data_IF_414755779236
#
_entry.id   IF_414755779236
#
_cell.length_a   1.000
_cell.length_b   1.000
_cell.length_c   1.000
_cell.angle_alpha   90.00
_cell.angle_beta   90.00
_cell.angle_gamma   90.00
#
_symmetry.space_group_name_H-M   'P 1'
#
loop_
_entity.id
_entity.type
_entity.pdbx_description
1 polymer ?
#
# COMPACT_ATOMS: atom_id res chain seq x y z
N UNK A 1 7.50 -7.31 -24.96
CA UNK A 1 8.81 -7.18 -23.90
C UNK A 1 7.50 -8.62 -23.38
N UNK A 2 8.31 -10.04 -23.20
CA UNK A 2 7.31 -10.97 -22.95
C UNK A 2 6.88 -10.69 -21.54
N UNK A 3 6.05 -10.59 -20.51
CA UNK A 3 5.43 -10.77 -19.22
C UNK A 3 5.95 -10.96 -18.57
N UNK A 4 6.76 -12.51 -18.79
CA UNK A 4 7.29 -13.27 -18.08
C UNK A 4 8.42 -12.74 -18.16
N UNK A 5 9.11 -12.11 -18.69
CA UNK A 5 10.85 -11.57 -18.40
C UNK A 5 10.83 -10.05 -17.36
N UNK A 6 9.65 -10.00 -17.94
CA UNK A 6 9.54 -8.32 -16.50
C UNK A 6 9.31 -8.91 -15.55
N UNK A 7 8.23 -9.73 -15.38
CA UNK A 7 8.31 -9.92 -13.85
C UNK A 7 9.62 -10.94 -13.11
N UNK A 8 10.08 -11.76 -13.83
CA UNK A 8 11.72 -12.20 -13.30
C UNK A 8 12.59 -11.51 -13.61
N UNK A 9 12.47 -10.60 -14.04
CA UNK A 9 13.83 -9.53 -13.51
C UNK A 9 13.26 -8.68 -13.21
N UNK A 10 11.95 -8.12 -12.38
CA UNK A 10 11.40 -7.83 -11.13
C UNK A 10 11.85 -8.27 -9.87
N UNK A 11 11.58 -9.60 -10.21
CA UNK A 11 11.90 -10.83 -9.13
C UNK A 11 13.71 -10.47 -8.59
N UNK A 12 14.25 -10.66 -9.55
CA UNK A 12 15.66 -10.76 -9.60
C UNK A 12 16.13 -9.52 -8.72
N UNK A 13 16.06 -8.12 -9.32
CA UNK A 13 16.01 -7.21 -8.94
C UNK A 13 15.95 -6.80 -7.27
N UNK A 14 14.54 -7.48 -6.73
CA UNK A 14 14.38 -7.17 -6.18
C UNK A 14 15.26 -8.02 -4.57
N UNK A 15 15.03 -9.46 -5.24
CA UNK A 15 16.21 -10.34 -4.56
C UNK A 15 17.50 -9.85 -4.22
N UNK A 16 18.20 -9.37 -5.31
CA UNK A 16 19.42 -8.55 -5.37
C UNK A 16 20.08 -7.61 -4.20
N UNK A 17 18.16 -6.38 -4.33
CA UNK A 17 18.34 -5.75 -3.21
C UNK A 17 17.54 -6.24 -1.50
N UNK A 18 17.84 -7.20 -1.12
CA UNK A 18 17.02 -7.69 -0.06
C UNK A 18 17.25 -6.69 1.11
N UNK A 19 18.02 -6.31 1.35
CA UNK A 19 18.48 -5.12 2.27
C UNK A 19 17.52 -3.96 2.54
N UNK A 20 17.16 -3.69 1.65
CA UNK A 20 16.02 -2.60 1.51
C UNK A 20 14.74 -3.16 1.89
N UNK A 21 14.60 -4.47 1.59
CA UNK A 21 13.27 -4.93 2.55
C UNK A 21 13.47 -5.04 3.86
N UNK A 22 14.90 -5.49 4.17
CA UNK A 22 15.07 -5.32 6.32
C UNK A 22 15.01 -4.12 6.54
N UNK A 23 15.04 -2.63 6.02
CA UNK A 23 15.48 -1.69 6.27
C UNK A 23 13.93 -1.34 6.39
N UNK A 24 12.91 -1.80 5.27
CA UNK A 24 11.80 -1.32 5.24
C UNK A 24 10.81 -1.94 6.51
N UNK A 25 11.01 -3.27 6.37
CA UNK A 25 10.73 -4.00 8.00
C UNK A 25 10.89 -3.72 9.44
N UNK A 26 12.43 -3.01 9.63
CA UNK A 26 12.65 -2.87 10.88
C UNK A 26 11.70 -1.22 11.17
N UNK A 27 11.59 -0.45 10.35
CA UNK A 27 10.67 0.81 10.21
C UNK A 27 9.58 0.08 10.58
N UNK A 28 8.80 -0.59 9.44
CA UNK A 28 7.78 -0.92 9.59
C UNK A 28 7.41 -1.28 10.97
N UNK A 29 8.55 -2.44 11.94
CA UNK A 29 8.30 -2.83 13.12
C UNK A 29 8.25 -1.53 14.54
N UNK A 30 8.83 -0.38 14.26
CA UNK A 30 9.40 0.61 15.14
C UNK A 30 7.79 1.38 15.02
N UNK A 31 7.35 1.55 13.95
CA UNK A 31 6.24 2.52 13.92
C UNK A 31 5.01 1.61 14.52
N UNK A 32 5.01 0.12 14.39
CA UNK A 32 4.04 -0.85 15.17
C UNK A 32 3.79 -0.59 16.44
N UNK A 33 5.21 -0.75 17.20
CA UNK A 33 5.45 -0.81 18.56
C UNK A 33 5.29 0.51 19.14
N UNK A 34 5.14 2.00 18.37
CA UNK A 34 4.50 3.20 18.56
C UNK A 34 3.20 3.01 18.87
N UNK A 35 2.06 2.55 17.97
CA UNK A 35 0.67 2.32 18.01
C UNK A 35 0.14 1.26 18.97
N UNK A 36 1.09 0.58 19.81
CA UNK A 36 1.06 -0.67 20.63
C UNK A 36 1.27 -0.14 21.89
N UNK A 37 2.11 0.70 22.27
CA UNK A 37 2.79 1.11 23.70
C UNK A 37 1.50 1.41 24.22
N UNK A 38 0.13 2.52 23.59
CA UNK A 38 -0.78 3.42 24.48
C UNK A 38 -1.82 2.09 25.23
N UNK A 39 -1.98 0.82 24.36
CA UNK A 39 -2.76 -0.25 24.11
C UNK A 39 -2.42 -0.71 25.49
N UNK A 40 -1.08 -1.00 25.15
CA UNK A 40 -0.28 -2.39 26.30
C UNK A 40 -0.44 -1.62 27.70
N UNK A 41 0.28 -0.63 27.16
CA UNK A 41 0.00 0.69 28.89
C UNK A 41 -1.59 1.01 29.63
N UNK A 42 -2.51 0.90 28.49
CA UNK A 42 -4.03 0.72 29.25
C UNK A 42 -4.31 -0.75 29.67
N UNK A 43 -3.95 -1.94 29.27
CA UNK A 43 -4.44 -3.34 29.51
C UNK A 43 -3.45 -3.30 30.83
N UNK A 44 -2.16 -3.14 30.74
CA UNK A 44 -1.24 -3.53 32.31
C UNK A 44 -1.84 -2.50 33.49
N UNK A 45 -2.36 -1.10 32.98
CA UNK A 45 -2.93 -0.63 34.37
C UNK A 45 -3.89 -1.43 34.55
N UNK A 46 -4.64 -2.43 34.58
CA UNK A 46 -5.78 -2.64 34.53
C UNK A 46 -5.17 -4.14 35.50
N UNK A 47 -4.38 -4.86 34.12
CA UNK A 47 -4.01 -6.46 34.34
C UNK A 47 -3.26 -6.38 35.62
N UNK A 48 -2.08 -5.94 35.92
CA UNK A 48 -1.36 -6.48 36.70
C UNK A 48 -1.39 -5.97 38.35
N UNK A 49 -2.36 -5.76 38.56
CA UNK A 49 -2.62 -6.25 40.09
C UNK A 49 -3.86 -6.91 40.33
N UNK A 50 -4.26 -7.58 39.22
CA UNK A 50 -5.61 -8.35 39.40
C UNK A 50 -5.45 -9.92 38.69
N UNK A 51 -5.71 -10.66 40.01
CA UNK A 51 -6.46 -12.44 39.54
C UNK A 51 -6.70 -12.40 38.21
N UNK A 52 -7.85 -11.23 37.77
CA UNK A 52 -8.03 -11.58 36.40
C UNK A 52 -7.91 -11.38 35.54
N UNK A 53 -5.80 -11.46 35.51
CA UNK A 53 -5.32 -11.80 34.31
C UNK A 53 -4.91 -13.54 33.96
N UNK A 54 -5.02 -14.07 34.91
CA UNK A 54 -4.98 -15.40 34.76
C UNK A 54 -6.70 -16.41 34.03
N UNK A 55 -7.50 -15.51 34.31
CA UNK A 55 -8.98 -15.85 34.01
C UNK A 55 -9.25 -15.49 32.68
N UNK A 56 -8.26 -14.20 32.24
CA UNK A 56 -8.70 -13.39 30.65
C UNK A 56 -7.33 -14.69 29.79
N UNK A 57 -6.42 -15.41 30.39
CA UNK A 57 -5.91 -16.23 29.67
C UNK A 57 -6.36 -17.27 29.07
N UNK A 58 -7.14 -17.93 30.12
CA UNK A 58 -7.77 -18.93 29.91
C UNK A 58 -9.47 -18.80 29.03
N UNK A 59 -10.19 -17.53 29.04
CA UNK A 59 -11.10 -17.08 28.40
C UNK A 59 -11.14 -15.94 28.32
N UNK A 60 -11.80 -15.45 27.17
CA UNK A 60 -12.73 -14.28 27.14
C UNK A 60 -13.51 -13.65 28.48
N UNK A 61 -13.60 -13.24 29.37
CA UNK A 61 -14.96 -12.40 29.92
C UNK A 61 -15.27 -10.89 29.30
N UNK A 62 -16.52 -10.80 28.90
CA UNK A 62 -17.48 -10.08 28.46
C UNK A 62 -17.61 -8.88 29.50
N UNK A 63 -18.15 -9.33 30.44
CA UNK A 63 -18.51 -8.21 31.84
C UNK A 63 -16.86 -7.45 31.74
N UNK A 64 -15.71 -7.83 32.30
CA UNK A 64 -14.06 -7.31 32.22
C UNK A 64 -14.15 -6.47 31.13
N UNK A 65 -14.80 -6.71 29.58
CA UNK A 65 -14.30 -5.87 28.65
C UNK A 65 -15.21 -4.70 28.68
N UNK A 66 -16.52 -4.93 29.45
CA UNK A 66 -17.53 -3.79 29.06
C UNK A 66 -16.96 -3.01 30.61
N UNK A 67 -16.37 -3.47 31.64
CA UNK A 67 -15.62 -2.44 32.73
C UNK A 67 -14.70 -1.68 32.32
N UNK A 68 -13.83 -2.21 31.49
CA UNK A 68 -12.53 -2.04 30.87
C UNK A 68 -12.57 -1.17 29.83
N UNK A 69 -13.87 -0.93 29.15
CA UNK A 69 -14.39 0.13 28.31
C UNK A 69 -14.89 1.62 28.60
N UNK A 70 -15.78 0.92 29.95
CA UNK A 70 -16.30 2.23 30.60
C UNK A 70 -15.25 2.50 31.31
N UNK A 71 -13.98 2.27 31.71
CA UNK A 71 -13.61 3.21 32.61
C UNK A 71 -12.55 3.32 31.59
N UNK A 72 -11.95 3.13 30.87
CA UNK A 72 -10.87 3.73 29.94
C UNK A 72 -11.75 4.99 28.99
N UNK A 73 -13.11 4.81 28.55
CA UNK A 73 -13.77 5.51 27.98
C UNK A 73 -13.07 6.78 27.28
N UNK A 74 -12.62 7.59 28.05
CA UNK A 74 -12.23 9.36 27.37
C UNK A 74 -10.73 8.98 26.62
N UNK A 75 -10.04 7.71 27.13
CA UNK A 75 -8.42 7.51 26.55
C UNK A 75 -8.55 6.63 25.58
N UNK A 76 -10.07 5.43 25.47
CA UNK A 76 -10.35 4.78 24.36
C UNK A 76 -10.85 6.18 23.08
N UNK A 77 -11.76 7.25 23.24
CA UNK A 77 -12.09 8.34 22.29
C UNK A 77 -11.30 9.08 22.15
N UNK A 78 -10.13 8.86 22.44
CA UNK A 78 -8.74 9.82 21.88
C UNK A 78 -7.95 8.38 21.24
N UNK A 79 -7.86 7.13 20.97
CA UNK A 79 -7.05 6.69 20.07
C UNK A 79 -7.26 6.74 18.85
N UNK A 80 -8.18 7.14 17.92
CA UNK A 80 -8.56 7.23 16.14
C UNK A 80 -7.70 8.58 16.33
N UNK A 81 -7.53 9.47 17.36
CA UNK A 81 -6.89 10.66 16.81
C UNK A 81 -5.46 10.54 16.61
N UNK A 82 -4.70 9.86 17.49
CA UNK A 82 -3.50 9.45 17.80
C UNK A 82 -2.79 8.53 16.29
N UNK A 83 -4.05 7.15 16.19
CA UNK A 83 -3.99 6.56 14.80
C UNK A 83 -3.42 7.12 13.62
N UNK A 84 -4.75 7.96 13.56
CA UNK A 84 -4.44 8.80 12.21
C UNK A 84 -2.99 9.68 12.61
N UNK A 85 -2.59 10.23 13.45
CA UNK A 85 -1.34 10.68 13.02
C UNK A 85 -0.21 9.83 13.37
N UNK A 86 0.15 8.68 13.83
CA UNK A 86 0.89 7.46 13.24
C UNK A 86 0.65 7.26 12.13
N UNK A 87 -0.47 6.84 11.30
CA UNK A 87 -0.71 6.16 9.73
C UNK A 87 -0.06 7.70 8.84
N UNK A 88 -0.72 9.07 9.38
CA UNK A 88 -0.31 10.24 8.66
C UNK A 88 1.33 10.03 8.33
N UNK A 89 1.89 10.35 9.55
CA UNK A 89 3.32 10.12 9.79
C UNK A 89 4.17 8.67 8.94
N UNK A 90 3.37 7.86 9.21
CA UNK A 90 3.68 6.51 8.22
C UNK A 90 3.99 6.64 6.93
N UNK A 91 2.63 7.09 6.34
CA UNK A 91 2.41 7.49 4.84
C UNK A 91 3.68 8.63 4.12
N UNK A 92 3.64 8.88 5.38
CA UNK A 92 5.07 10.66 5.13
C UNK A 92 6.27 9.51 4.70
N UNK A 93 6.67 8.45 5.81
CA UNK A 93 7.98 7.59 5.67
C UNK A 93 8.17 7.01 4.32
N UNK A 94 7.08 6.19 4.17
CA UNK A 94 6.46 5.71 3.04
C UNK A 94 6.94 5.88 1.91
N UNK A 95 6.43 7.32 1.64
CA UNK A 95 6.35 8.29 0.56
C UNK A 95 8.43 8.71 0.11
N UNK A 96 8.68 8.52 1.10
CA UNK A 96 10.14 9.02 1.45
C UNK A 96 10.60 7.59 0.75
N UNK A 97 10.71 6.18 1.47
CA UNK A 97 11.35 4.96 0.59
C UNK A 97 10.91 4.81 -0.65
N UNK A 98 9.57 5.20 -1.13
CA UNK A 98 9.37 5.21 -2.69
C UNK A 98 10.58 5.50 -3.22
N UNK A 99 10.42 7.00 -2.52
CA UNK A 99 11.83 7.78 -4.02
C UNK A 99 13.25 7.22 -3.88
N UNK A 100 14.02 6.49 -2.21
CA UNK A 100 15.08 5.74 -2.63
C UNK A 100 14.56 4.82 -3.25
N UNK A 101 13.84 3.42 -3.44
CA UNK A 101 13.71 2.38 -4.17
C UNK A 101 13.74 2.60 -5.44
N UNK A 102 12.98 4.03 -6.04
CA UNK A 102 12.96 4.28 -7.63
C UNK A 102 14.47 4.36 -7.85
N UNK A 103 15.03 5.22 -7.05
CA UNK A 103 16.41 5.65 -7.65
C UNK A 103 17.33 4.20 -7.64
N UNK A 104 17.08 3.43 -7.10
CA UNK A 104 18.50 2.05 -7.08
C UNK A 104 17.37 1.69 -7.83
N UNK A 105 16.07 1.52 -8.60
CA UNK A 105 16.14 0.16 -9.57
C UNK A 105 16.09 1.35 -10.81
N UNK A 106 16.27 2.74 -10.95
CA UNK A 106 16.52 3.12 -11.97
C UNK A 106 18.17 3.16 -12.56
N UNK A 107 19.02 2.74 -11.28
CA UNK A 107 20.26 2.80 -11.67
C UNK A 107 21.11 1.30 -11.10
N UNK A 108 20.97 0.33 -11.23
CA UNK A 108 20.89 -0.75 -10.77
C UNK A 108 22.69 -1.15 -10.24
N UNK A 109 23.41 -0.36 -10.91
CA UNK A 109 24.81 -0.17 -10.62
C UNK A 109 25.20 0.66 -9.01
N UNK A 110 23.93 1.33 -8.38
CA UNK A 110 24.37 2.00 -7.39
C UNK A 110 22.88 1.59 -6.56
N UNK A 111 23.82 0.36 -5.87
CA UNK A 111 22.69 -0.39 -4.59
C UNK A 111 23.04 0.12 -3.65
N UNK A 112 23.98 1.06 -3.05
CA UNK A 112 24.09 1.28 -1.93
C UNK A 112 22.96 2.01 -1.48
N UNK A 113 22.92 2.16 0.10
CA UNK A 113 22.08 2.53 1.43
C UNK A 113 21.91 4.48 1.31
N UNK A 114 23.28 4.58 0.79
CA UNK A 114 23.63 5.90 0.48
C UNK A 114 22.55 6.72 -0.44
N UNK A 115 22.71 5.97 -1.63
CA UNK A 115 22.22 6.11 -2.92
C UNK A 115 20.74 5.81 -2.63
N UNK A 116 19.99 4.89 -2.09
CA UNK A 116 19.12 5.01 -1.72
C UNK A 116 17.86 6.20 -0.68
N UNK A 117 18.57 6.67 0.36
CA UNK A 117 18.32 7.55 0.86
C UNK A 117 18.44 9.03 0.04
N UNK A 118 19.90 9.08 -0.60
CA UNK A 118 20.23 10.32 -1.63
C UNK A 118 18.39 10.63 -2.65
N UNK A 119 17.72 9.21 -3.15
CA UNK A 119 16.92 9.32 -3.42
C UNK A 119 15.94 9.90 -2.91
N UNK A 120 15.69 8.88 -1.91
CA UNK A 120 14.64 9.58 -0.61
C UNK A 120 14.24 11.07 -0.43
N UNK A 121 15.44 11.71 -0.09
CA UNK A 121 15.80 13.37 -0.10
C UNK A 121 15.33 14.12 -1.46
N UNK A 122 16.52 13.33 -2.72
CA UNK A 122 15.97 14.16 -4.12
C UNK A 122 14.78 14.48 -4.25
N UNK A 123 13.91 13.16 -4.17
CA UNK A 123 12.64 13.15 -5.13
C UNK A 123 12.10 13.47 -3.61
N UNK A 124 11.96 13.93 -2.65
CA UNK A 124 10.76 13.90 -1.44
C UNK A 124 9.80 15.24 -1.23
N UNK A 125 10.10 16.26 -1.69
CA UNK A 125 9.03 17.52 -2.28
C UNK A 125 8.54 17.18 -3.53
N UNK A 126 8.72 16.36 -4.36
CA UNK A 126 8.51 15.98 -5.48
C UNK A 126 6.88 14.58 -5.40
N UNK A 127 7.63 14.05 -4.58
CA UNK A 127 6.56 12.83 -4.35
C UNK A 127 5.64 13.25 -2.94
N UNK A 128 5.70 13.84 -2.02
CA UNK A 128 5.06 14.53 -1.64
C UNK A 128 3.86 15.16 -1.84
N UNK A 129 4.18 16.15 -2.91
CA UNK A 129 3.42 17.20 -4.01
C UNK A 129 2.40 15.90 -4.59
N UNK A 130 3.03 14.78 -4.96
CA UNK A 130 2.05 13.88 -5.61
C UNK A 130 1.26 12.96 -4.87
N UNK A 131 1.31 12.75 -3.60
CA UNK A 131 0.88 12.69 -2.29
C UNK A 131 0.02 13.52 -1.91
N UNK A 132 0.12 14.51 -1.82
CA UNK A 132 -1.42 15.42 -1.71
C UNK A 132 -2.23 15.44 -2.64
N UNK A 133 -1.93 15.32 -3.81
CA UNK A 133 -2.32 15.44 -4.86
C UNK A 133 -3.90 13.99 -4.78
N UNK A 134 -2.89 12.72 -4.58
CA UNK A 134 -3.73 11.58 -4.14
C UNK A 134 -4.74 11.73 -3.25
N UNK A 135 -4.25 12.49 -2.07
CA UNK A 135 -4.91 12.05 -1.13
C UNK A 135 -5.88 12.95 -1.36
N UNK A 136 -5.98 14.21 -2.06
CA UNK A 136 -7.46 15.03 -2.51
C UNK A 136 -8.12 14.21 -3.34
N UNK A 137 -7.68 13.10 -4.06
CA UNK A 137 -8.66 12.67 -5.50
C UNK A 137 -9.12 11.33 -4.48
N UNK A 138 -8.71 10.94 -3.75
CA UNK A 138 -8.96 9.79 -2.68
C UNK A 138 -10.23 10.17 -1.99
N UNK A 139 -10.02 11.42 -1.58
CA UNK A 139 -11.05 12.18 -0.92
C UNK A 139 -11.80 12.52 -1.66
N UNK A 140 -11.91 12.64 -3.03
CA UNK A 140 -13.03 13.23 -4.00
C UNK A 140 -13.64 12.23 -4.17
N UNK A 141 -13.08 10.96 -4.39
CA UNK A 141 -13.82 9.33 -4.45
C UNK A 141 -14.25 9.01 -3.69
N UNK A 142 -13.95 9.28 -2.16
CA UNK A 142 -15.21 9.02 -0.79
C UNK A 142 -16.35 9.86 -1.71
N UNK A 143 -16.50 11.36 -1.43
CA UNK A 143 -17.38 12.04 -1.53
C UNK A 143 -18.35 11.77 -2.55
N UNK A 144 -17.97 11.77 -3.59
CA UNK A 144 -18.75 11.41 -5.19
C UNK A 144 -19.96 9.95 -4.50
N UNK A 145 -18.77 8.81 -3.93
CA UNK A 145 -19.56 7.45 -3.29
C UNK A 145 -20.42 7.77 -2.11
N UNK A 146 -20.34 8.78 -1.53
CA UNK A 146 -21.60 9.73 -0.38
C UNK A 146 -22.44 9.96 -0.70
N UNK A 147 -22.45 11.24 -1.75
CA UNK A 147 -23.48 11.16 -3.01
C UNK A 147 -24.21 10.39 -3.53
N UNK A 148 -23.47 9.62 -4.23
CA UNK A 148 -24.20 8.56 -5.20
C UNK A 148 -24.74 7.68 -3.80
N UNK A 149 -24.44 7.05 -2.65
CA UNK A 149 -25.03 6.59 -1.72
C UNK A 149 -26.80 7.29 -0.89
N UNK A 150 -26.42 8.85 -1.39
CA UNK A 150 -27.62 9.91 -1.25
C UNK A 150 -28.75 9.76 -2.05
N UNK A 151 -28.14 9.48 -3.25
CA UNK A 151 -29.02 9.33 -4.08
C UNK A 151 -30.02 7.94 -4.55
N UNK A 152 -29.19 7.05 -4.43
CA UNK A 152 -29.48 5.54 -4.02
C UNK A 152 -30.78 5.78 -2.67
N UNK A 153 -30.54 5.92 -1.63
CA UNK A 153 -31.68 6.20 -0.60
C UNK A 153 -32.94 6.83 -0.75
N UNK A 154 -32.72 7.86 -2.05
CA UNK A 154 -33.61 9.02 -2.66
C UNK A 154 -34.79 7.99 -3.19
N UNK A 155 -33.97 7.39 -4.33
CA UNK A 155 -34.29 6.75 -5.36
C UNK A 155 -35.47 5.39 -4.74
N UNK A 156 -34.49 4.74 -3.79
CA UNK A 156 -35.34 3.84 -3.54
C UNK A 156 -36.14 3.53 -1.71
N UNK A 157 -36.40 5.03 -1.42
CA UNK A 157 -37.08 5.45 -0.37
C UNK A 157 -38.81 4.68 -0.30
N UNK A 158 -39.36 4.56 -1.30
CA UNK A 158 -40.73 4.53 -2.13
C UNK A 158 -40.50 2.74 -2.58
N UNK A 159 -39.48 2.15 -2.64
CA UNK A 159 -39.60 1.11 -3.86
C UNK A 159 -39.28 -0.48 -3.42
N UNK A 160 -39.98 -1.09 -3.29
CA UNK A 160 -39.92 -2.60 -2.65
C UNK A 160 -39.26 -3.59 -2.53
N UNK A 161 -38.32 -3.35 -3.97
CA UNK A 161 -36.94 -3.90 -4.68
C UNK A 161 -36.04 -3.51 -4.13
N UNK A 162 -35.82 -4.64 -2.71
CA UNK A 162 -34.56 -4.82 -2.05
C UNK A 162 -33.64 -5.60 -2.69
N UNK A 163 -33.49 -7.04 -3.27
CA UNK A 163 -32.55 -7.30 -4.55
C UNK A 163 -31.45 -5.95 -5.12
N UNK A 164 -32.76 -5.02 -5.83
CA UNK A 164 -31.76 -4.06 -6.13
C UNK A 164 -31.49 -2.90 -6.17
N UNK A 165 -31.81 -2.60 -4.53
CA UNK A 165 -31.29 -2.07 -3.87
C UNK A 165 -29.57 -2.70 -3.04
N UNK A 166 -29.83 -3.64 -2.93
CA UNK A 166 -28.55 -4.31 -2.30
C UNK A 166 -27.54 -4.48 -3.69
N UNK A 167 -28.42 -4.37 -5.09
CA UNK A 167 -27.36 -4.36 -6.35
C UNK A 167 -26.46 -3.24 -5.98
N UNK A 168 -27.37 -2.40 -5.94
CA UNK A 168 -26.53 -1.03 -6.57
C UNK A 168 -25.83 -0.45 -5.48
N UNK A 169 -25.75 -1.19 -4.10
CA UNK A 169 -25.41 -0.37 -2.69
C UNK A 169 -23.97 -0.86 -2.66
N UNK A 170 -23.94 -2.36 -3.61
CA UNK A 170 -22.76 -3.17 -3.87
C UNK A 170 -22.29 -2.65 -5.04
N UNK A 171 -22.66 -2.13 -5.77
CA UNK A 171 -21.77 -1.64 -7.08
C UNK A 171 -21.04 -0.47 -6.76
N UNK A 172 -21.91 0.24 -6.01
CA UNK A 172 -21.21 1.42 -5.55
C UNK A 172 -19.70 0.92 -4.90
N UNK A 173 -19.68 0.53 -4.11
CA UNK A 173 -18.28 0.11 -3.37
C UNK A 173 -17.64 -0.81 -4.34
N UNK A 174 -17.78 -1.51 -5.11
CA UNK A 174 -16.89 -1.62 -6.01
C UNK A 174 -16.52 -0.89 -7.39
N UNK A 175 -17.27 0.34 -7.73
CA UNK A 175 -16.84 1.37 -8.40
C UNK A 175 -16.18 2.10 -7.30
N UNK A 176 -16.01 2.74 -6.17
CA UNK A 176 -15.49 3.26 -4.69
C UNK A 176 -13.56 2.40 -5.12
N UNK A 177 -13.71 0.69 -5.48
CA UNK A 177 -12.23 0.51 -5.20
C UNK A 177 -12.12 0.45 -6.18
N UNK A 178 -12.72 0.62 -7.38
CA UNK A 178 -11.91 0.78 -8.96
C UNK A 178 -11.18 2.06 -8.91
N UNK A 179 -12.18 3.14 -8.52
CA UNK A 179 -11.51 4.57 -8.63
C UNK A 179 -10.12 4.99 -7.66
N UNK A 180 -10.30 4.41 -6.21
CA UNK A 180 -9.09 4.38 -5.65
C UNK A 180 -8.20 3.63 -6.41
N UNK A 181 -7.85 2.34 -6.94
CA UNK A 181 -7.55 1.71 -7.63
C UNK A 181 -6.31 2.38 -8.81
N UNK A 182 -7.76 3.36 -9.93
CA UNK A 182 -6.75 3.78 -10.44
C UNK A 182 -6.17 4.73 -10.06
N UNK A 183 -6.72 5.89 -9.35
CA UNK A 183 -5.73 6.81 -8.20
C UNK A 183 -4.41 6.31 -8.14
N UNK A 184 -4.41 5.05 -7.08
CA UNK A 184 -2.93 4.56 -6.56
C UNK A 184 -2.31 3.91 -7.88
N UNK A 185 -3.02 3.84 -9.55
CA UNK A 185 -1.94 3.41 -10.27
C UNK A 185 -1.19 4.61 -10.81
N UNK A 186 -2.27 5.33 -11.59
CA UNK A 186 -1.71 6.66 -11.66
C UNK A 186 -0.16 7.27 -10.49
N UNK A 187 -0.80 7.28 -9.39
CA UNK A 187 0.48 7.86 -8.40
C UNK A 187 1.20 7.42 -8.16
N UNK A 188 1.61 5.81 -8.20
CA UNK A 188 2.73 5.20 -8.55
C UNK A 188 3.42 5.45 -10.01
N UNK A 189 2.86 5.09 -11.16
CA UNK A 189 3.08 5.36 -12.25
C UNK A 189 4.24 7.24 -12.24
N UNK A 190 3.47 8.11 -11.83
CA UNK A 190 3.66 9.59 -11.83
C UNK A 190 5.18 9.77 -11.11
N UNK A 191 5.31 8.52 -10.10
CA UNK A 191 6.37 8.83 -8.85
C UNK A 191 7.90 8.19 -9.73
N UNK A 192 7.03 7.13 -10.69
CA UNK A 192 8.23 6.48 -11.81
C UNK A 192 8.90 7.37 -12.49
N UNK A 193 7.76 8.26 -13.59
CA UNK A 193 8.00 9.23 -14.78
C UNK A 193 9.18 10.32 -14.10
N UNK A 194 8.85 11.11 -12.39
CA UNK A 194 9.67 11.78 -12.54
C UNK A 194 10.82 11.13 -11.78
N UNK A 195 11.22 10.04 -11.09
CA UNK A 195 12.23 9.48 -11.20
C UNK A 195 13.59 9.01 -12.07
N UNK A 196 12.74 8.37 -13.24
CA UNK A 196 13.52 8.08 -14.77
C UNK A 196 13.55 9.05 -15.14
N UNK A 197 12.90 10.42 -15.59
CA UNK A 197 13.30 11.41 -16.69
C UNK A 197 13.64 12.63 -15.63
N UNK A 198 13.71 12.56 -14.53
CA UNK A 198 14.09 13.83 -13.20
C UNK A 198 13.85 14.95 -13.25
N UNK A 199 11.93 14.72 -13.75
CA UNK A 199 11.23 15.76 -14.17
C UNK A 199 11.10 16.41 -12.88
N UNK A 200 11.08 18.24 -12.86
CA UNK A 200 10.95 19.01 -11.51
C UNK A 200 9.35 19.51 -11.55
N UNK A 201 8.24 19.01 -13.17
CA UNK A 201 7.38 19.63 -12.38
C UNK A 201 6.24 18.36 -12.85
N UNK A 202 5.64 18.31 -12.00
CA UNK A 202 4.67 17.33 -11.04
C UNK A 202 3.40 17.17 -11.75
N UNK A 203 2.88 18.31 -12.22
CA UNK A 203 1.28 18.23 -12.70
C UNK A 203 1.77 17.18 -14.37
N UNK A 204 2.76 18.20 -14.92
CA UNK A 204 3.16 17.46 -16.55
C UNK A 204 3.33 15.88 -15.85
N UNK A 205 4.17 15.51 -15.29
CA UNK A 205 4.82 14.38 -14.98
C UNK A 205 3.29 13.04 -14.99
N UNK A 206 2.66 13.59 -13.88
CA UNK A 206 1.10 12.96 -13.46
C UNK A 206 0.71 12.72 -15.23
N UNK A 207 -0.12 13.82 -16.35
CA UNK A 207 -0.25 13.54 -17.31
C UNK A 207 0.43 13.16 -17.84
N UNK A 208 1.56 13.04 -18.22
CA UNK A 208 2.84 11.80 -18.76
C UNK A 208 2.14 10.40 -18.40
N UNK A 209 2.12 9.90 -17.21
CA UNK A 209 1.51 8.51 -16.37
C UNK A 209 0.21 8.30 -17.20
N UNK A 210 -0.94 9.31 -16.78
CA UNK A 210 -2.04 8.89 -17.96
C UNK A 210 -1.74 8.33 -19.13
N UNK A 211 -1.16 9.60 -19.97
CA UNK A 211 -1.22 9.15 -21.78
C UNK A 211 -0.51 7.46 -21.93
N UNK A 212 0.51 7.23 -20.47
CA UNK A 212 1.47 6.02 -20.56
C UNK A 212 0.49 5.05 -20.26
N UNK A 213 -0.26 5.46 -19.08
CA UNK A 213 -1.08 4.21 -18.58
C UNK A 213 -1.96 3.57 -19.42
N UNK A 214 -2.80 4.99 -20.49
CA UNK A 214 -3.57 5.02 -21.61
C UNK A 214 -3.00 4.39 -22.69
N UNK A 215 -1.76 4.34 -23.38
CA UNK A 215 -1.59 4.15 -24.24
C UNK A 215 -0.99 2.27 -24.45
N UNK A 216 -0.44 2.29 -23.04
CA UNK A 216 -0.02 0.81 -22.75
C UNK A 216 -0.95 0.18 -21.08
N UNK A 217 -2.04 0.01 -21.50
CA UNK A 217 -3.07 0.13 -20.56
C UNK A 217 -2.95 -1.35 -20.21
N UNK A 218 -3.13 -2.64 -21.10
CA UNK A 218 -2.94 -3.62 -20.94
C UNK A 218 -1.68 -4.48 -20.42
N UNK A 219 -0.98 -3.67 -20.78
CA UNK A 219 0.64 -4.49 -20.09
C UNK A 219 0.98 -3.70 -19.51
N UNK A 220 0.44 -2.78 -18.67
CA UNK A 220 0.44 -2.09 -16.68
C UNK A 220 -0.78 -2.62 -16.22
N UNK A 221 -1.83 -2.73 -16.79
CA UNK A 221 -2.91 -3.85 -15.81
C UNK A 221 -2.81 -5.19 -15.78
N UNK A 222 -2.09 -5.62 -17.02
CA UNK A 222 -1.91 -7.25 -16.79
C UNK A 222 -0.43 -7.67 -15.26
N UNK A 223 0.28 -6.89 -15.48
CA UNK A 223 1.31 -6.76 -14.90
C UNK A 223 1.44 -6.46 -13.23
N UNK A 224 -0.08 -5.23 -13.41
CA UNK A 224 -0.56 -4.98 -11.83
C UNK A 224 -1.21 -6.09 -11.01
N UNK A 225 -2.16 -6.46 -11.86
CA UNK A 225 -2.93 -7.48 -11.35
C UNK A 225 -1.98 -9.31 -11.33
N UNK A 226 -1.24 -9.74 -12.17
CA UNK A 226 -0.18 -10.72 -11.52
C UNK A 226 0.52 -10.61 -10.03
N UNK A 227 0.94 -9.36 -10.18
CA UNK A 227 1.44 -9.19 -8.89
C UNK A 227 0.18 -9.15 -7.61
N UNK A 228 -0.95 -8.35 -7.40
CA UNK A 228 -1.26 -8.15 -6.87
C UNK A 228 -1.87 -10.11 -6.68
N UNK A 229 -2.20 -10.24 -7.68
CA UNK A 229 -2.65 -11.77 -7.63
C UNK A 229 -1.57 -12.87 -6.21
N UNK A 230 -0.72 -12.25 -6.61
CA UNK A 230 0.35 -13.26 -6.20
C UNK A 230 0.75 -12.81 -4.31
N UNK A 231 0.17 -11.63 -4.37
CA UNK A 231 0.24 -11.11 -2.93
C UNK A 231 -1.01 -11.41 -2.38
N UNK A 232 -1.85 -11.32 -3.27
CA UNK A 232 -3.67 -12.56 -2.76
C UNK A 232 -3.03 -13.67 -2.07
N UNK A 233 -2.69 -14.56 -2.65
CA UNK A 233 -2.43 -15.83 -2.81
C UNK A 233 -1.52 -15.84 -1.55
N UNK A 234 -0.88 -14.79 -1.26
CA UNK A 234 0.69 -15.07 -0.22
C UNK A 234 -0.36 -14.78 1.19
N UNK A 235 -1.34 -13.72 1.46
CA UNK A 235 -2.36 -13.68 2.10
C UNK A 235 -3.40 -14.63 2.66
N UNK A 236 -3.73 -15.52 1.77
CA UNK A 236 -4.68 -16.77 1.70
C UNK A 236 -3.73 -17.55 2.05
N UNK A 237 -3.14 -18.24 2.06
CA UNK A 237 -2.27 -19.08 2.23
C UNK A 237 -1.55 -18.96 4.04
N UNK A 238 -1.42 -17.62 4.46
CA UNK A 238 -1.25 -16.91 6.04
C UNK A 238 -2.56 -17.65 6.87
N UNK A 239 -3.46 -16.97 6.23
CA UNK A 239 -4.88 -17.20 6.77
C UNK A 239 -5.41 -18.73 7.09
N UNK A 240 -4.77 -19.53 5.80
CA UNK A 240 -5.24 -21.26 6.46
C UNK A 240 -4.36 -21.53 7.06
N UNK A 241 -2.81 -21.27 6.83
CA UNK A 241 -2.11 -21.88 8.10
C UNK A 241 -2.36 -21.49 9.70
N UNK A 242 -2.93 -19.89 9.75
CA UNK A 242 -3.20 -19.24 10.87
C UNK A 242 -4.41 -20.39 11.07
N UNK A 243 -5.37 -20.52 10.85
CA UNK A 243 -6.53 -21.54 11.14
C UNK A 243 -6.33 -23.14 11.89
N UNK A 244 -4.60 -22.96 11.56
CA UNK A 244 -4.60 -24.10 12.14
C UNK A 244 -3.74 -24.09 13.22
N UNK A 245 -3.19 -23.01 13.47
CA UNK A 245 -2.43 -22.41 14.78
C UNK A 245 -3.31 -22.57 16.41
N UNK A 246 -2.88 -23.71 17.07
CA UNK A 246 -4.24 -23.52 18.37
C UNK A 246 -3.92 -21.83 18.88
N UNK A 247 -4.72 -21.70 19.73
CA UNK A 247 -4.44 -20.42 20.29
C UNK A 247 -3.87 -20.68 21.91
N UNK A 248 -3.51 -22.08 22.28
CA UNK A 248 -3.37 -22.43 23.30
C UNK A 248 -2.24 -23.62 23.40
N UNK A 249 -0.85 -24.26 23.90
CA UNK A 249 -0.39 -23.37 24.69
C UNK A 249 0.65 -22.04 24.10
N UNK A 250 0.87 -20.97 25.15
CA UNK A 250 1.21 -19.61 24.71
C UNK A 250 2.50 -19.79 24.19
N UNK A 251 3.45 -20.74 23.44
CA UNK A 251 4.14 -21.02 22.73
C UNK A 251 3.38 -20.85 20.81
N UNK A 252 2.26 -21.30 21.12
CA UNK A 252 1.38 -20.96 19.89
C UNK A 252 1.29 -19.83 19.46
N UNK A 253 1.20 -18.50 20.54
CA UNK A 253 1.15 -17.30 20.04
C UNK A 253 2.69 -16.41 19.27
N UNK A 254 3.61 -16.84 19.87
CA UNK A 254 4.88 -16.59 19.36
C UNK A 254 5.49 -17.23 17.98
N UNK A 255 4.55 -18.45 17.76
CA UNK A 255 4.59 -18.44 16.28
C UNK A 255 3.60 -17.79 15.27
N UNK A 256 2.59 -17.40 15.65
CA UNK A 256 1.56 -16.47 15.27
C UNK A 256 2.42 -15.22 14.68
N UNK A 257 2.76 -14.91 15.96
CA UNK A 257 3.90 -13.82 15.37
C UNK A 257 4.72 -13.41 14.86
N UNK A 258 5.46 -14.89 14.54
CA UNK A 258 6.25 -15.40 13.19
C UNK A 258 5.95 -15.01 12.10
N UNK A 259 4.41 -15.96 11.88
CA UNK A 259 3.67 -16.00 10.86
C UNK A 259 3.59 -14.49 10.73
N UNK A 260 2.93 -14.08 11.51
CA UNK A 260 2.45 -12.33 11.18
C UNK A 260 3.97 -11.35 10.26
N UNK A 261 4.87 -11.81 11.31
CA UNK A 261 6.26 -11.23 10.35
C UNK A 261 6.63 -11.35 9.06
N UNK A 262 6.49 -12.82 8.89
CA UNK A 262 6.61 -13.29 7.47
C UNK A 262 5.89 -12.47 6.44
N UNK A 263 4.31 -12.58 6.76
CA UNK A 263 3.53 -11.96 6.10
C UNK A 263 3.58 -10.52 5.90
N UNK A 264 4.02 -9.79 6.42
CA UNK A 264 4.38 -8.01 6.40
C UNK A 264 6.30 -8.38 5.49
N UNK A 265 6.74 -8.75 5.62
CA UNK A 265 8.23 -8.73 5.22
C UNK A 265 7.60 -9.47 3.70
N UNK A 266 6.43 -10.15 3.61
CA UNK A 266 6.47 -10.85 2.20
C UNK A 266 5.41 -9.45 1.21
N UNK A 267 4.35 -8.51 2.14
CA UNK A 267 3.53 -7.41 1.63
C UNK A 267 4.87 -6.34 1.07
N UNK A 268 5.68 -6.25 2.09
CA UNK A 268 6.91 -5.49 1.83
C UNK A 268 7.82 -5.65 0.30
N UNK A 269 7.78 -7.15 0.56
CA UNK A 269 8.22 -7.91 -0.60
C UNK A 269 7.47 -7.56 -2.47
N UNK A 270 5.92 -7.64 -2.02
CA UNK A 270 5.30 -7.51 -2.71
C UNK A 270 5.50 -5.79 -3.40
N UNK A 271 5.74 -5.33 -2.87
CA UNK A 271 4.92 -3.58 -2.88
C UNK A 271 7.01 -3.36 -3.85
N UNK A 272 7.88 -3.17 -3.30
CA UNK A 272 9.12 -3.72 -3.68
C UNK A 272 9.49 -4.42 -5.43
N UNK A 273 9.11 -5.36 -5.62
CA UNK A 273 8.41 -6.04 -6.91
C UNK A 273 7.92 -4.74 -7.45
N UNK A 274 6.75 -4.45 -7.11
CA UNK A 274 5.85 -3.79 -7.75
C UNK A 274 6.68 -2.23 -7.98
N UNK A 275 7.31 -1.67 -7.71
CA UNK A 275 8.22 -0.38 -7.90
C UNK A 275 9.37 -1.21 -9.22
N UNK A 276 9.90 -1.99 -8.73
CA UNK A 276 10.49 -2.64 -10.01
C UNK A 276 10.03 -2.69 -11.04
N UNK A 277 9.41 -3.55 -11.28
CA UNK A 277 8.57 -3.98 -12.40
C UNK A 277 7.92 -2.21 -13.55
N UNK A 278 7.14 -1.67 -12.54
CA UNK A 278 7.34 -0.40 -13.14
C UNK A 278 8.24 0.30 -13.95
N UNK A 279 9.52 0.56 -13.23
CA UNK A 279 10.39 1.23 -13.52
C UNK A 279 10.81 0.46 -14.69
N UNK A 280 11.04 -0.75 -14.90
CA UNK A 280 11.47 -1.28 -16.09
C UNK A 280 10.28 -1.80 -16.99
N UNK A 281 9.38 -1.40 -16.96
CA UNK A 281 8.41 -1.15 -18.26
C UNK A 281 7.64 0.03 -18.49
N UNK A 282 8.46 1.35 -17.11
CA UNK A 282 8.81 2.31 -17.94
C UNK A 282 9.49 2.84 -19.01
N UNK A 283 11.03 2.34 -18.61
CA UNK A 283 12.32 2.36 -19.32
C UNK A 283 12.25 1.87 -20.79
N UNK A 284 11.94 0.86 -20.51
CA UNK A 284 11.73 -0.37 -21.76
C UNK A 284 10.81 0.50 -22.69
N UNK A 285 10.18 0.76 -22.91
CA UNK A 285 8.56 1.48 -23.82
C UNK A 285 9.20 2.74 -23.60
N UNK A 286 9.74 3.64 -22.88
CA UNK A 286 9.92 5.21 -23.04
C UNK A 286 11.29 5.00 -24.34
N UNK A 287 12.86 3.98 -24.12
CA UNK A 287 13.40 3.42 -25.24
C UNK A 287 13.04 3.32 -26.63
N UNK A 288 11.92 2.56 -26.52
CA UNK A 288 11.61 1.99 -27.45
C UNK A 288 10.87 3.49 -28.74
N UNK A 289 10.25 4.52 -27.85
CA UNK A 289 9.85 5.46 -28.35
C UNK A 289 10.74 6.79 -29.04
N UNK A 290 12.24 6.76 -27.96
CA UNK A 290 13.01 7.49 -28.68
C UNK A 290 13.78 6.79 -29.62
N UNK A 291 14.22 5.18 -29.78
CA UNK A 291 14.75 5.42 -30.91
C UNK A 291 13.66 4.83 -32.10
N UNK A 292 12.23 4.82 -31.81
CA UNK A 292 11.94 4.86 -33.20
C UNK A 292 11.29 6.60 -33.59
N UNK A 293 11.66 7.45 -32.83
CA UNK A 293 12.10 8.85 -33.41
C UNK A 293 12.89 8.99 -33.90
N UNK A 294 14.13 8.79 -33.53
CA UNK A 294 15.31 8.62 -33.99
C UNK A 294 15.61 8.32 -35.47
N UNK A 295 15.05 7.08 -35.38
CA UNK A 295 14.68 5.91 -36.96
C UNK A 295 13.98 6.98 -37.91
N UNK A 296 12.52 7.58 -37.46
CA UNK A 296 11.99 8.67 -38.48
C UNK A 296 12.69 9.84 -38.96
N UNK A 297 13.32 10.76 -37.83
CA UNK A 297 14.16 11.98 -38.24
C UNK A 297 15.32 11.53 -39.27
N UNK A 298 15.78 10.56 -39.43
CA UNK A 298 16.68 9.96 -39.97
C UNK A 298 16.34 9.71 -41.25
N UNK A 299 15.01 8.97 -41.30
CA UNK A 299 14.58 8.61 -42.86
C UNK A 299 14.11 9.89 -43.47
N UNK A 300 13.37 11.16 -42.78
CA UNK A 300 13.16 12.17 -43.41
C UNK A 300 13.84 13.04 -43.61
N UNK A 301 15.31 12.88 -43.67
CA UNK A 301 16.59 13.75 -44.32
C UNK A 301 16.98 12.74 -45.79
N UNK A 302 16.38 12.76 -46.39
CA UNK A 302 16.33 12.43 -48.14
C UNK A 302 15.82 13.84 -49.24
#
# INVERSE_FOLDING_TARGET
MNIKKIISYGFRSTLKNFKFLILLWITNMAMSIIVVIPIYALLIDNLQHSLMSDKLAMQFDLLWYMQFMSLYKNTIGHLPLLLYGIVGIYIIVQTFYSGGLISVFNIPQKDHISDFFYGGVKYWLRFSKVLSLTLMLVVLAFTINNLLGDLLAWIFRERDFQLAEFIFRSLRYVLLIFLIGIVMLISEYSKVVIGVEDSSKVLRSIFDAVIFIKQNFILAFIVFLVISIFGAIGAIVYNIIDIFVPGEPFAFLFITFILQQILIIFRLFIRMLFISTEVNIFKDISAKFIEAEVKESNVGVK
#
